data_IF_343796755096
#
_entry.id   IF_343796755096
#
_cell.length_a   1.000
_cell.length_b   1.000
_cell.length_c   1.000
_cell.angle_alpha   90.00
_cell.angle_beta   90.00
_cell.angle_gamma   90.00
#
_symmetry.space_group_name_H-M   'P 1'
#
loop_
_entity.id
_entity.type
_entity.pdbx_description
1 polymer ?
#
# COMPACT_ATOMS: atom_id res chain seq x y z
N UNK A 1 -0.35 11.69 -27.52
CA UNK A 1 -0.70 11.43 -26.19
C UNK A 1 -1.13 12.01 -25.32
N UNK A 2 -2.45 11.51 -25.11
CA UNK A 2 -3.90 12.12 -24.30
C UNK A 2 -3.37 12.94 -22.66
N UNK A 3 -3.90 13.93 -22.40
CA UNK A 3 -3.50 14.52 -21.39
C UNK A 3 -3.28 13.48 -20.01
N UNK A 4 -4.43 12.78 -20.27
CA UNK A 4 -4.30 11.93 -18.82
C UNK A 4 -3.29 10.56 -18.84
N UNK A 5 -2.99 10.49 -20.31
CA UNK A 5 -1.79 9.36 -19.92
C UNK A 5 -0.44 10.18 -19.60
N UNK A 6 -0.29 11.47 -19.40
CA UNK A 6 0.45 12.89 -19.39
C UNK A 6 0.26 12.82 -18.02
N UNK A 7 -0.44 13.11 -16.97
CA UNK A 7 -1.07 13.12 -15.55
C UNK A 7 -0.32 12.28 -15.15
N UNK A 8 -1.18 10.95 -15.38
CA UNK A 8 -0.67 9.72 -14.87
C UNK A 8 0.69 9.33 -15.13
N UNK A 9 1.49 9.02 -16.02
CA UNK A 9 2.85 9.09 -15.86
C UNK A 9 3.95 9.69 -15.24
N UNK A 10 3.38 11.37 -14.98
CA UNK A 10 4.06 11.91 -13.89
C UNK A 10 3.86 11.69 -13.15
N UNK A 11 2.46 11.14 -11.84
CA UNK A 11 2.48 11.06 -10.98
C UNK A 11 2.80 9.81 -10.58
N UNK A 12 2.51 8.47 -11.04
CA UNK A 12 3.26 6.95 -10.75
C UNK A 12 4.99 7.26 -10.89
N UNK A 13 5.49 8.49 -11.88
CA UNK A 13 7.33 8.42 -11.45
C UNK A 13 7.38 9.16 -10.27
N UNK A 14 6.38 10.49 -9.77
CA UNK A 14 6.51 11.16 -8.76
C UNK A 14 6.15 9.93 -7.90
N UNK A 15 5.81 9.20 -7.98
CA UNK A 15 5.13 8.19 -6.50
C UNK A 15 6.56 7.18 -6.43
N UNK A 16 7.11 6.85 -7.84
CA UNK A 16 8.20 5.92 -7.40
C UNK A 16 9.05 6.83 -6.81
N UNK A 17 9.61 7.68 -6.92
CA UNK A 17 10.59 8.65 -6.81
C UNK A 17 10.47 9.08 -5.41
N UNK A 18 9.22 9.31 -4.87
CA UNK A 18 9.23 9.62 -3.29
C UNK A 18 9.10 8.13 -2.43
N UNK A 19 8.30 6.84 -3.20
CA UNK A 19 8.91 5.72 -2.46
C UNK A 19 10.31 5.53 -2.36
N UNK A 20 11.42 5.33 -3.20
CA UNK A 20 12.43 5.35 -3.40
C UNK A 20 13.72 5.97 -2.89
N UNK A 21 13.34 6.98 -2.53
CA UNK A 21 13.73 8.05 -1.60
C UNK A 21 13.43 7.61 -0.23
N UNK A 22 12.17 7.85 0.18
CA UNK A 22 12.04 6.97 1.44
C UNK A 22 12.39 5.83 1.88
N UNK A 23 12.31 5.07 0.91
CA UNK A 23 13.08 3.50 1.36
C UNK A 23 14.48 3.56 1.23
N UNK A 24 15.19 4.56 0.51
CA UNK A 24 16.68 4.58 0.70
C UNK A 24 17.00 5.16 2.21
N UNK A 25 15.87 6.53 2.54
CA UNK A 25 16.44 6.96 3.20
C UNK A 25 16.25 5.90 5.18
N UNK A 26 15.49 5.44 4.86
CA UNK A 26 14.88 4.24 6.08
C UNK A 26 16.19 3.31 6.21
N UNK A 27 16.35 3.16 5.09
CA UNK A 27 17.46 1.60 4.73
C UNK A 27 18.94 2.00 5.62
N UNK A 28 19.02 3.78 5.59
CA UNK A 28 20.16 4.16 5.93
C UNK A 28 20.06 5.23 7.11
N UNK A 29 18.91 4.83 7.84
CA UNK A 29 18.89 5.23 9.51
C UNK A 29 18.82 6.60 9.70
N UNK A 30 18.42 7.79 8.83
CA UNK A 30 18.85 8.89 8.98
C UNK A 30 18.27 9.26 10.40
N UNK A 31 19.21 10.35 10.60
CA UNK A 31 19.24 10.81 12.13
C UNK A 31 17.84 12.10 12.12
N UNK A 32 17.44 12.25 11.30
CA UNK A 32 15.98 13.34 10.94
C UNK A 32 14.59 12.64 11.55
N UNK A 33 14.65 11.05 10.85
CA UNK A 33 13.18 10.60 11.16
C UNK A 33 13.51 10.60 13.20
N UNK A 34 11.70 10.20 13.68
CA UNK A 34 11.42 10.13 15.00
C UNK A 34 12.05 9.58 15.61
N UNK A 35 12.30 9.57 16.79
CA UNK A 35 13.22 8.68 17.65
C UNK A 35 12.40 7.60 17.40
N UNK A 36 11.00 7.33 18.49
CA UNK A 36 9.84 6.74 18.86
C UNK A 36 9.45 5.66 17.39
N UNK A 37 9.39 6.70 16.30
CA UNK A 37 9.16 5.83 15.33
C UNK A 37 9.89 5.08 14.47
N UNK A 38 11.73 5.43 14.71
CA UNK A 38 12.60 4.73 14.39
C UNK A 38 13.31 3.38 15.70
N UNK A 39 12.49 3.20 16.35
CA UNK A 39 12.77 2.38 17.58
C UNK A 39 11.82 1.73 16.90
N UNK A 40 10.04 1.73 16.75
CA UNK A 40 9.18 0.80 16.73
C UNK A 40 8.88 0.61 15.72
N UNK A 41 9.29 0.78 14.25
CA UNK A 41 9.24 0.32 13.05
C UNK A 41 8.14 1.75 12.71
N UNK A 42 7.04 1.99 13.30
CA UNK A 42 5.88 2.60 13.38
C UNK A 42 5.53 3.47 14.51
N UNK A 43 4.15 4.57 14.04
CA UNK A 43 3.94 5.60 15.26
C UNK A 43 3.15 4.92 15.97
N UNK A 44 3.19 4.20 17.03
CA UNK A 44 2.36 3.28 17.53
C UNK A 44 1.94 4.40 19.09
N UNK A 45 0.38 4.13 19.18
CA UNK A 45 -0.51 5.03 19.53
C UNK A 45 -0.85 3.84 21.15
N UNK A 46 -1.04 4.18 22.22
CA UNK A 46 -1.70 3.85 23.18
C UNK A 46 -0.94 1.91 23.24
N UNK A 47 0.52 2.35 23.56
CA UNK A 47 1.32 0.73 23.65
C UNK A 47 1.10 0.04 25.07
N UNK A 48 0.46 0.88 25.75
CA UNK A 48 0.03 0.12 27.25
C UNK A 48 -1.29 -0.42 27.07
N UNK A 49 -2.08 -0.39 26.11
CA UNK A 49 -3.55 -1.24 25.91
C UNK A 49 -3.11 -2.29 24.85
N UNK A 50 -3.06 -3.42 25.47
CA UNK A 50 -3.30 -5.12 24.81
C UNK A 50 -4.25 -4.88 23.82
N UNK A 51 -5.18 -4.52 23.49
CA UNK A 51 -6.28 -4.30 22.47
C UNK A 51 -6.54 -2.91 21.51
N UNK A 52 -5.93 -2.07 21.88
CA UNK A 52 -6.00 -0.62 21.44
C UNK A 52 -5.03 -0.35 21.05
N UNK A 53 -3.60 -1.12 20.76
CA UNK A 53 -2.82 -0.11 20.15
C UNK A 53 -3.47 0.40 18.42
N UNK A 54 -2.32 1.18 18.48
CA UNK A 54 -2.55 1.42 16.71
C UNK A 54 -2.70 0.03 16.02
N UNK A 55 -1.29 -0.96 15.94
CA UNK A 55 -1.86 -1.92 14.87
C UNK A 55 -3.52 -3.04 15.60
N UNK A 56 -3.93 -2.88 16.70
CA UNK A 56 -5.36 -3.59 16.83
C UNK A 56 -6.36 -2.72 16.11
N UNK A 57 -5.71 -1.19 16.08
CA UNK A 57 -7.16 -0.56 15.49
C UNK A 57 -6.67 -0.20 14.09
N UNK A 58 -5.63 -0.42 12.99
CA UNK A 58 -5.17 -1.06 11.92
C UNK A 58 -6.23 -2.23 11.22
N UNK A 59 -5.81 -3.45 12.13
CA UNK A 59 -6.82 -4.21 12.30
C UNK A 59 -8.40 -4.19 12.04
N UNK A 60 -8.64 -3.52 13.22
CA UNK A 60 -10.57 -3.35 13.08
C UNK A 60 -10.89 -2.45 11.78
N UNK A 61 -10.09 -1.38 11.54
CA UNK A 61 -10.73 -0.33 10.46
C UNK A 61 -9.59 -1.07 9.03
N UNK A 62 -9.00 -1.53 8.62
CA UNK A 62 -9.16 -2.61 7.77
C UNK A 62 -10.03 -3.46 7.16
N UNK A 63 -10.67 -3.95 8.13
CA UNK A 63 -11.73 -5.04 8.39
C UNK A 63 -12.82 -4.24 7.48
N UNK A 64 -13.01 -3.17 8.49
CA UNK A 64 -14.21 -2.77 8.64
C UNK A 64 -14.53 -1.74 7.28
N UNK A 65 -13.54 -0.91 6.57
CA UNK A 65 -13.49 -0.27 5.72
C UNK A 65 -13.35 -1.17 4.31
N UNK A 66 -13.00 -2.00 4.03
CA UNK A 66 -12.51 -3.27 3.46
C UNK A 66 -14.11 -3.84 2.82
N UNK A 67 -14.57 -3.82 4.23
CA UNK A 67 -16.51 -4.25 3.93
C UNK A 67 -17.06 -2.91 3.33
N UNK A 68 -16.90 -1.85 3.73
CA UNK A 68 -17.72 -1.02 2.90
C UNK A 68 -17.22 -0.99 1.77
N UNK A 69 -16.20 -0.98 1.22
CA UNK A 69 -15.31 -0.80 0.11
C UNK A 69 -15.68 -2.04 -0.60
N UNK A 70 -16.04 -3.32 -0.41
CA UNK A 70 -16.54 -4.38 -0.91
C UNK A 70 -18.22 -4.21 -1.30
N UNK A 71 -18.60 -3.11 -0.29
CA UNK A 71 -20.13 -3.03 -0.91
C UNK A 71 -20.01 -2.10 -2.11
N UNK A 72 -19.30 -0.98 -2.22
CA UNK A 72 -19.44 -0.20 -2.92
C UNK A 72 -18.76 -0.80 -4.18
N UNK A 73 -18.15 -1.67 -4.56
CA UNK A 73 -17.71 -1.89 -5.35
C UNK A 73 -18.53 -3.59 -5.91
N UNK A 74 -19.37 -4.08 -5.18
CA UNK A 74 -20.42 -5.25 -5.72
C UNK A 74 -20.98 -4.62 -6.14
N UNK A 75 -22.00 -3.39 -5.38
CA UNK A 75 -22.90 -2.82 -6.38
C UNK A 75 -22.85 -2.11 -7.64
N UNK A 76 -21.59 -1.65 -7.74
CA UNK A 76 -20.97 0.13 -8.95
C UNK A 76 -20.26 -1.42 -10.23
N UNK A 77 -19.22 -2.36 -9.66
CA UNK A 77 -18.57 -2.94 -10.74
C UNK A 77 -19.51 -3.16 -11.99
N UNK A 78 -20.62 -3.76 -12.42
CA UNK A 78 -21.27 -4.22 -13.66
C UNK A 78 -21.67 -2.84 -14.27
N UNK A 79 -21.71 -1.17 -13.82
CA UNK A 79 -21.93 -0.05 -14.45
C UNK A 79 -21.14 0.19 -15.70
N UNK A 80 -21.96 0.57 -17.08
CA UNK A 80 -20.85 0.33 -18.16
C UNK A 80 -19.69 1.44 -17.84
N UNK A 81 -18.28 1.31 -18.22
CA UNK A 81 -17.81 1.92 -18.27
C UNK A 81 -16.57 1.85 -16.70
N UNK A 82 -16.93 1.18 -15.82
CA UNK A 82 -16.33 1.21 -14.84
C UNK A 82 -15.06 0.25 -14.48
N UNK A 83 -14.62 -0.85 -16.18
CA UNK A 83 -13.56 -1.59 -16.17
C UNK A 83 -12.60 -1.58 -15.68
N UNK A 84 -11.62 -0.06 -15.72
CA UNK A 84 -10.47 0.20 -15.54
C UNK A 84 -10.38 0.59 -13.65
N UNK A 85 -11.61 0.90 -13.55
CA UNK A 85 -11.74 1.48 -12.05
C UNK A 85 -11.98 0.07 -11.36
N UNK A 86 -12.51 -1.01 -11.71
CA UNK A 86 -12.39 -2.58 -11.08
C UNK A 86 -11.18 -3.62 -10.87
N UNK A 87 -10.58 -2.86 -12.36
CA UNK A 87 -8.78 -3.40 -12.55
C UNK A 87 -7.93 -2.83 -11.40
N UNK A 88 -8.34 -1.38 -10.78
CA UNK A 88 -7.03 -0.64 -10.27
C UNK A 88 -7.77 -1.17 -8.34
N UNK A 89 -9.29 -1.14 -8.36
CA UNK A 89 -9.73 -1.13 -6.88
C UNK A 89 -11.09 -2.31 -6.79
N UNK A 90 -10.48 -2.84 -7.45
CA UNK A 90 -11.05 -3.99 -6.91
C UNK A 90 -10.85 -5.23 -5.93
N UNK A 91 -11.37 -6.52 -5.96
CA UNK A 91 -11.78 -7.46 -5.08
C UNK A 91 -10.38 -7.92 -5.17
N UNK A 92 -9.14 -8.12 -5.87
CA UNK A 92 -7.95 -8.22 -5.15
C UNK A 92 -7.21 -6.94 -4.05
N UNK A 93 -7.39 -5.61 -4.39
CA UNK A 93 -7.22 -4.21 -3.94
C UNK A 93 -7.54 -5.12 -2.37
N UNK A 94 -8.74 -5.40 -2.24
CA UNK A 94 -9.81 -5.61 -0.77
C UNK A 94 -9.15 -6.23 0.01
N UNK A 95 -8.48 -7.45 -1.09
CA UNK A 95 -8.18 -8.50 -0.56
C UNK A 95 -6.62 -8.60 0.33
N UNK A 96 -5.89 -7.60 -0.70
CA UNK A 96 -4.97 -6.72 0.45
C UNK A 96 -4.63 -5.94 1.69
N UNK A 97 -5.83 -5.13 1.56
CA UNK A 97 -6.23 -4.51 2.74
C UNK A 97 -6.54 -5.00 3.20
N UNK A 98 -6.90 -6.35 3.52
CA UNK A 98 -7.27 -7.76 4.55
C UNK A 98 -6.14 -8.24 4.97
N UNK A 99 -5.50 -8.59 3.70
CA UNK A 99 -3.98 -9.30 4.43
C UNK A 99 -3.38 -8.43 4.94
N UNK A 100 -3.38 -6.80 4.47
CA UNK A 100 -2.79 -5.64 5.77
C UNK A 100 -2.86 -6.15 7.18
N UNK A 101 -3.85 -5.87 7.46
CA UNK A 101 -4.91 -5.71 8.40
C UNK A 101 -4.84 -6.68 9.60
N UNK A 102 -4.76 -8.15 8.68
CA UNK A 102 -4.31 -9.43 9.21
C UNK A 102 -2.87 -9.17 10.06
N UNK A 103 -1.55 -8.64 9.04
CA UNK A 103 -0.53 -8.04 9.06
C UNK A 103 -0.31 -7.66 10.39
N UNK A 104 -1.42 -6.29 10.78
CA UNK A 104 -0.98 -5.80 11.92
C UNK A 104 -1.52 -6.38 12.83
N UNK A 105 -3.17 -7.44 13.02
CA UNK A 105 -2.97 -8.43 13.70
C UNK A 105 -2.19 -9.02 14.48
N UNK A 106 -0.98 -9.76 13.59
CA UNK A 106 0.35 -10.53 13.96
C UNK A 106 0.56 -9.95 14.71
N UNK A 107 1.44 -8.34 14.73
CA UNK A 107 1.92 -7.95 14.63
C UNK A 107 1.41 -7.45 16.80
N UNK A 108 0.29 -6.83 16.46
CA UNK A 108 -0.40 -6.79 17.77
C UNK A 108 -0.27 -8.12 18.84
N UNK A 109 -0.53 -8.94 18.30
CA UNK A 109 -0.79 -10.64 19.05
C UNK A 109 0.68 -10.86 19.49
N UNK A 110 1.97 -10.41 18.94
CA UNK A 110 3.06 -10.85 19.20
C UNK A 110 3.81 -9.92 20.23
N UNK A 111 2.70 -9.18 20.13
CA UNK A 111 3.56 -7.91 21.71
C UNK A 111 2.91 -7.99 22.78
N UNK A 112 1.47 -8.92 22.95
CA UNK A 112 0.72 -8.84 23.88
C UNK A 112 1.36 -9.80 25.00
N UNK A 113 1.35 -9.18 26.42
CA UNK A 113 1.80 -10.29 27.11
C UNK A 113 3.45 -10.93 27.24
N UNK A 114 4.15 -10.20 26.33
CA UNK A 114 5.59 -9.58 26.45
C UNK A 114 5.87 -8.56 27.51
N UNK A 115 5.81 -8.53 28.44
CA UNK A 115 6.58 -7.51 29.60
C UNK A 115 7.68 -6.76 29.08
N UNK A 116 7.38 -5.15 28.84
CA UNK A 116 8.21 -4.21 28.05
C UNK A 116 9.72 -3.98 28.47
N UNK A 117 10.21 -5.52 29.27
CA UNK A 117 11.77 -4.79 29.13
C UNK A 117 12.47 -4.71 27.87
N UNK A 118 12.94 -3.50 28.30
CA UNK A 118 13.59 -2.76 27.16
C UNK A 118 14.62 -3.27 26.07
N UNK A 119 15.31 -4.30 27.25
CA UNK A 119 15.90 -5.77 26.55
C UNK A 119 16.01 -6.16 25.37
N UNK A 120 14.86 -6.83 25.65
CA UNK A 120 14.44 -7.55 24.65
C UNK A 120 13.99 -7.53 23.40
N UNK A 121 13.33 -6.08 23.22
CA UNK A 121 13.17 -5.32 22.02
C UNK A 121 14.63 -4.79 21.48
N UNK A 122 15.86 -4.40 21.83
CA UNK A 122 17.10 -3.66 21.39
C UNK A 122 17.42 -5.27 20.73
N UNK A 123 17.43 -6.25 21.18
CA UNK A 123 18.12 -7.42 20.21
C UNK A 123 17.79 -7.67 19.23
N UNK A 124 16.67 -7.82 19.09
CA UNK A 124 15.67 -7.73 17.66
C UNK A 124 16.18 -6.80 16.57
N UNK A 125 16.94 -5.91 16.91
CA UNK A 125 17.08 -4.64 16.26
C UNK A 125 18.56 -4.70 15.87
N UNK A 126 19.51 -5.22 16.41
CA UNK A 126 20.55 -5.21 16.71
C UNK A 126 21.78 -6.21 16.01
N UNK A 127 21.35 -7.37 15.82
CA UNK A 127 21.83 -8.79 15.40
C UNK A 127 21.82 -8.38 13.52
N UNK A 128 22.91 -8.05 13.12
CA UNK A 128 22.97 -8.26 11.53
C UNK A 128 23.13 -10.19 11.47
N UNK A 129 22.06 -10.04 10.17
CA UNK A 129 21.40 -11.89 10.13
C UNK A 129 23.07 -12.41 10.24
N UNK A 130 23.07 -13.46 11.56
CA UNK A 130 24.58 -14.12 11.13
C UNK A 130 23.98 -15.09 9.61
N UNK A 131 25.49 -15.21 9.13
CA UNK A 131 25.12 -15.82 8.06
C UNK A 131 24.68 -17.45 7.66
N UNK A 132 23.77 -17.90 8.69
CA UNK A 132 23.09 -19.09 8.89
C UNK A 132 21.37 -18.72 8.53
N UNK A 133 21.08 -17.65 9.83
CA UNK A 133 20.19 -16.91 9.51
C UNK A 133 20.19 -16.04 7.89
N UNK A 134 20.43 -15.96 7.33
CA UNK A 134 20.36 -15.20 6.07
C UNK A 134 20.23 -16.10 4.72
N UNK A 135 20.70 -17.22 5.19
CA UNK A 135 20.66 -18.06 4.00
C UNK A 135 19.14 -19.06 4.19
N UNK A 136 19.33 -19.39 5.74
CA UNK A 136 17.78 -19.85 6.24
C UNK A 136 16.28 -18.80 5.96
N UNK A 137 16.83 -17.55 6.32
CA UNK A 137 15.79 -16.46 5.70
C UNK A 137 15.65 -16.69 4.35
N UNK A 138 15.99 -16.57 3.67
CA UNK A 138 16.27 -16.08 1.74
C UNK A 138 15.63 -17.14 0.89
N UNK A 139 16.36 -18.82 1.78
CA UNK A 139 15.83 -19.62 1.04
C UNK A 139 14.94 -20.30 1.74
N UNK A 140 13.76 -19.97 2.67
CA UNK A 140 12.33 -20.35 3.61
C UNK A 140 11.88 -20.00 2.88
N UNK A 141 10.89 -21.53 1.92
CA UNK A 141 9.68 -21.43 1.52
C UNK A 141 8.38 -20.80 1.30
N UNK A 142 8.20 -20.26 2.92
CA UNK A 142 7.14 -19.76 3.07
C UNK A 142 7.23 -18.08 2.83
N UNK A 143 8.33 -17.66 3.30
CA UNK A 143 8.91 -16.60 2.61
C UNK A 143 9.17 -16.53 1.13
N UNK A 144 9.05 -17.26 -0.05
CA UNK A 144 9.29 -16.92 -1.33
C UNK A 144 7.42 -17.60 -1.95
N UNK A 145 6.94 -18.34 -0.79
CA UNK A 145 5.94 -18.37 -1.59
C UNK A 145 4.94 -16.71 -1.40
N UNK A 146 5.05 -16.15 -0.28
CA UNK A 146 4.76 -15.07 0.21
C UNK A 146 4.74 -14.48 -1.00
N UNK A 147 5.90 -14.08 -1.03
CA UNK A 147 6.38 -12.52 -2.00
C UNK A 147 5.92 -13.12 -3.37
N UNK A 148 6.28 -14.25 -4.12
CA UNK A 148 5.76 -14.31 -5.53
C UNK A 148 3.98 -14.28 -5.39
N UNK A 149 2.78 -14.96 -4.43
CA UNK A 149 1.65 -14.28 -4.34
C UNK A 149 1.36 -13.06 -4.43
N UNK A 150 2.55 -11.63 -3.87
CA UNK A 150 2.24 -10.35 -3.20
C UNK A 150 2.69 -10.21 -4.70
N UNK A 151 3.74 -10.07 -5.22
CA UNK A 151 3.80 -9.66 -6.91
C UNK A 151 3.08 -10.16 -7.57
N UNK A 152 2.72 -11.39 -7.55
CA UNK A 152 1.60 -11.88 -8.63
C UNK A 152 0.56 -11.08 -8.86
N UNK A 153 0.35 -10.81 -7.54
CA UNK A 153 -1.29 -9.77 -7.23
C UNK A 153 -0.69 -8.43 -7.51
N UNK A 154 0.20 -8.16 -7.33
CA UNK A 154 0.72 -6.38 -8.34
C UNK A 154 1.07 -6.33 -9.58
N UNK A 155 2.03 -7.54 -10.10
CA UNK A 155 2.17 -7.77 -11.31
C UNK A 155 1.66 -8.97 -12.01
N UNK A 156 0.34 -8.63 -12.19
CA UNK A 156 -0.55 -9.91 -12.78
C UNK A 156 0.12 -10.38 -14.27
N UNK A 157 0.51 -9.44 -15.00
CA UNK A 157 1.00 -9.94 -16.52
C UNK A 157 2.33 -10.41 -16.47
N UNK A 158 3.14 -10.50 -15.51
CA UNK A 158 4.17 -11.39 -15.45
C UNK A 158 4.22 -12.91 -15.29
N UNK A 159 5.42 -13.34 -15.78
CA UNK A 159 5.50 -14.50 -15.72
C UNK A 159 5.98 -15.36 -14.30
N UNK A 160 5.53 -16.36 -13.96
CA UNK A 160 6.03 -17.46 -12.55
C UNK A 160 7.17 -16.87 -12.68
N UNK A 161 8.33 -17.27 -13.51
CA UNK A 161 9.84 -17.55 -13.17
C UNK A 161 9.98 -15.95 -12.94
N UNK A 162 9.81 -15.22 -13.79
CA UNK A 162 10.10 -13.72 -14.05
C UNK A 162 9.63 -13.13 -12.10
N UNK A 163 8.91 -13.41 -12.10
CA UNK A 163 7.97 -13.19 -10.24
C UNK A 163 9.13 -14.09 -9.25
N UNK A 164 9.29 -15.04 -9.65
CA UNK A 164 9.89 -16.16 -8.53
C UNK A 164 11.24 -15.80 -8.37
N UNK A 165 12.42 -15.22 -9.60
CA UNK A 165 13.49 -14.14 -9.69
C UNK A 165 13.43 -12.78 -8.75
N UNK A 166 12.43 -12.47 -9.35
CA UNK A 166 11.91 -10.85 -8.42
C UNK A 166 11.54 -11.11 -6.86
N UNK A 167 10.71 -12.44 -6.59
CA UNK A 167 10.68 -12.42 -5.29
C UNK A 167 12.33 -12.98 -4.56
N UNK A 168 13.08 -13.55 -5.10
CA UNK A 168 14.50 -14.16 -4.62
C UNK A 168 15.28 -12.87 -4.25
N UNK A 169 15.34 -11.95 -5.23
CA UNK A 169 15.93 -10.75 -5.41
C UNK A 169 15.55 -9.65 -3.90
N UNK A 170 13.85 -9.49 -4.07
CA UNK A 170 13.18 -8.68 -3.17
C UNK A 170 13.70 -9.23 -1.64
N UNK A 171 13.99 -10.85 -1.04
CA UNK A 171 14.11 -11.04 -0.20
C UNK A 171 15.31 -10.92 0.10
N UNK A 172 16.51 -11.11 -0.73
CA UNK A 172 18.30 -10.89 -0.50
C UNK A 172 18.21 -9.61 -0.06
N UNK A 173 17.51 -8.63 -0.95
CA UNK A 173 17.72 -7.24 -0.53
C UNK A 173 17.08 -6.38 1.08
N UNK A 174 15.68 -7.53 1.41
CA UNK A 174 15.54 -7.30 2.58
C UNK A 174 15.72 -7.56 3.88
N UNK A 175 17.05 -9.05 3.59
CA UNK A 175 18.35 -8.57 4.76
C UNK A 175 18.54 -7.82 5.39
N UNK A 176 18.81 -7.06 4.31
CA UNK A 176 19.37 -5.48 4.73
C UNK A 176 18.84 -4.47 5.14
N UNK A 177 17.34 -4.67 5.36
CA UNK A 177 16.66 -3.90 5.92
C UNK A 177 16.74 -4.11 7.56
N UNK A 178 16.48 -3.33 8.11
CA UNK A 178 15.96 -3.47 9.82
C UNK A 178 15.04 -4.31 10.28
N UNK A 179 14.87 -5.15 11.01
CA UNK A 179 13.39 -5.90 10.92
C UNK A 179 12.23 -4.95 11.66
N UNK A 180 12.30 -3.79 12.16
CA UNK A 180 11.05 -3.39 12.48
C UNK A 180 10.64 -2.48 11.38
N UNK A 181 11.72 -2.12 10.77
CA UNK A 181 11.26 -1.83 9.24
C UNK A 181 10.57 -2.77 8.07
N UNK A 182 10.68 -4.25 8.43
CA UNK A 182 9.97 -4.56 7.06
C UNK A 182 8.66 -4.29 7.09
N UNK A 183 7.42 -4.16 7.33
CA UNK A 183 6.11 -3.60 6.82
C UNK A 183 6.50 -2.67 6.02
N UNK A 184 6.77 -1.59 6.17
CA UNK A 184 7.41 -0.40 5.59
C UNK A 184 8.03 -0.51 4.02
N UNK A 185 9.03 -1.82 4.67
CA UNK A 185 10.11 -2.60 3.14
C UNK A 185 8.49 -3.17 2.17
N UNK A 186 7.99 -4.14 2.72
CA UNK A 186 6.78 -4.61 1.75
C UNK A 186 6.28 -3.68 1.34
N UNK A 187 5.63 -2.54 1.69
CA UNK A 187 4.33 -1.75 1.31
C UNK A 187 5.33 -0.81 0.04
N UNK A 188 6.88 -0.41 0.59
CA UNK A 188 7.73 0.03 -0.45
C UNK A 188 7.74 -0.55 -2.16
N UNK A 189 8.30 -1.86 -1.86
CA UNK A 189 8.68 -2.74 -3.22
C UNK A 189 7.22 -3.38 -3.58
N UNK A 190 5.92 -3.37 -2.71
CA UNK A 190 4.86 -3.31 -3.63
C UNK A 190 4.62 -1.84 -4.17
N UNK A 191 4.16 -0.60 -3.98
CA UNK A 191 4.06 0.34 -4.45
C UNK A 191 4.78 0.82 -5.96
N UNK A 192 5.98 0.74 -5.60
CA UNK A 192 7.36 0.70 -6.41
C UNK A 192 6.87 -0.20 -8.23
N UNK A 193 6.71 -1.41 -7.44
CA UNK A 193 5.96 -2.45 -8.31
C UNK A 193 4.93 -2.16 -9.22
N UNK A 194 3.91 -2.14 -8.49
CA UNK A 194 2.50 -1.50 -9.00
C UNK A 194 2.68 -0.17 -9.65
N UNK A 195 3.21 1.01 -9.17
CA UNK A 195 3.54 2.31 -10.60
C UNK A 195 4.41 1.97 -11.73
N UNK A 196 5.39 1.24 -11.69
CA UNK A 196 6.42 0.71 -12.46
C UNK A 196 5.39 -0.17 -13.53
N UNK A 197 4.75 -1.37 -13.12
CA UNK A 197 4.15 -1.95 -14.09
C UNK A 197 2.70 -0.81 -14.81
N UNK A 198 2.25 -0.21 -14.05
CA UNK A 198 1.35 1.02 -14.36
C UNK A 198 2.05 1.90 -15.69
N UNK A 199 3.47 2.66 -15.43
CA UNK A 199 4.60 3.01 -16.02
C UNK A 199 4.70 2.38 -17.20
N UNK A 200 5.26 1.25 -17.39
CA UNK A 200 6.11 0.52 -18.19
C UNK A 200 5.26 -0.89 -19.25
N UNK A 201 4.22 -1.22 -18.12
CA UNK A 201 3.41 -2.23 -19.04
C UNK A 201 1.91 -2.25 -19.63
N UNK A 202 1.24 -0.59 -19.17
CA UNK A 202 0.07 -0.53 -19.55
C UNK A 202 0.34 -0.21 -20.91
N UNK A 203 -0.96 -0.58 -21.67
CA UNK A 203 -0.94 0.13 -22.75
C UNK A 203 -0.91 1.26 -23.22
N UNK A 204 -1.19 2.00 -24.42
CA UNK A 204 -0.96 4.19 -24.30
C UNK A 204 -2.60 3.99 -24.13
N UNK A 205 -3.35 3.49 -24.55
CA UNK A 205 -4.82 3.72 -25.44
C UNK A 205 -5.54 2.69 -23.64
N UNK A 206 -5.20 2.38 -22.97
CA UNK A 206 -5.83 2.10 -21.72
C UNK A 206 -5.06 3.18 -20.24
N UNK A 207 -4.24 4.25 -20.84
CA UNK A 207 -3.90 5.36 -20.23
C UNK A 207 -5.07 5.90 -20.01
N UNK A 208 -6.33 5.74 -19.51
CA UNK A 208 -7.32 7.14 -19.48
C UNK A 208 -7.24 7.30 -17.88
N UNK A 209 -8.18 7.62 -17.96
CA UNK A 209 -8.61 9.01 -16.91
C UNK A 209 -8.39 8.19 -15.01
N UNK A 210 -8.83 7.07 -15.18
CA UNK A 210 -8.76 6.33 -14.12
C UNK A 210 -7.19 5.74 -13.80
N UNK A 211 -6.40 5.73 -14.57
CA UNK A 211 -5.11 5.81 -14.70
C UNK A 211 -4.49 6.84 -13.84
N UNK A 212 -4.91 8.05 -14.62
CA UNK A 212 -4.38 9.89 -13.93
C UNK A 212 -4.62 9.75 -12.50
N UNK A 213 -6.09 9.25 -12.33
CA UNK A 213 -6.83 9.76 -11.05
C UNK A 213 -5.92 9.03 -10.08
N UNK A 214 -5.94 7.30 -10.36
CA UNK A 214 -5.40 7.07 -8.95
C UNK A 214 -4.33 6.80 -8.16
N UNK A 215 -3.29 7.17 -8.65
CA UNK A 215 -1.56 7.68 -8.44
C UNK A 215 -2.16 8.99 -7.53
N UNK A 216 -2.80 10.26 -8.36
CA UNK A 216 -2.86 11.36 -7.56
C UNK A 216 -3.75 10.80 -6.33
N UNK A 217 -5.00 10.50 -6.02
CA UNK A 217 -5.73 10.06 -5.51
C UNK A 217 -5.13 9.35 -3.81
N UNK A 218 -4.56 8.24 -4.66
CA UNK A 218 -4.23 6.94 -3.46
C UNK A 218 -2.73 6.67 -3.41
N UNK A 219 -1.78 6.45 -4.61
CA UNK A 219 -0.19 6.47 -4.48
C UNK A 219 0.33 7.49 -3.70
N UNK A 220 0.21 8.66 -4.39
CA UNK A 220 1.14 9.81 -3.94
C UNK A 220 0.96 9.84 -2.56
N UNK A 221 -0.51 10.32 -2.30
CA UNK A 221 -0.48 10.74 -0.71
C UNK A 221 -0.07 9.99 0.38
N UNK A 222 -0.33 8.62 -0.25
CA UNK A 222 -0.02 7.19 0.53
C UNK A 222 1.82 7.39 1.13
N UNK A 223 2.47 7.86 0.03
CA UNK A 223 3.94 7.86 0.10
C UNK A 223 4.15 9.50 1.29
N UNK A 224 3.28 10.26 1.25
CA UNK A 224 2.98 11.73 1.99
C UNK A 224 2.92 11.05 3.17
N UNK A 225 1.82 10.45 3.58
CA UNK A 225 1.46 10.34 4.43
C UNK A 225 2.43 9.17 5.64
N UNK A 226 3.14 8.68 4.55
CA UNK A 226 4.65 7.48 5.31
C UNK A 226 6.12 8.67 6.17
N UNK A 227 5.91 9.88 5.27
CA UNK A 227 7.09 11.12 5.51
C UNK A 227 6.41 11.79 6.81
N UNK A 228 5.24 12.16 6.77
CA UNK A 228 4.58 12.81 7.77
C UNK A 228 4.58 11.41 9.35
N UNK A 229 4.53 10.70 9.54
CA UNK A 229 4.44 9.41 10.01
C UNK A 229 5.97 9.60 10.50
N UNK A 230 6.99 8.92 9.94
CA UNK A 230 8.46 8.90 9.95
C UNK A 230 9.33 9.57 10.82
N UNK A 231 8.49 11.31 10.25
CA UNK A 231 8.93 12.43 10.86
C UNK A 231 8.48 13.28 11.58
N UNK A 232 6.75 12.90 12.01
CA UNK A 232 6.42 13.59 12.85
C UNK A 232 5.42 12.68 13.90
N UNK A 233 6.04 11.49 14.29
CA UNK A 233 5.52 10.93 15.17
C UNK A 233 4.84 11.12 16.57
N UNK A 234 5.89 11.83 16.79
CA UNK A 234 6.14 12.13 18.88
C UNK A 234 5.32 13.43 18.52
N UNK A 235 5.04 13.87 17.30
CA UNK A 235 4.52 15.20 17.62
C UNK A 235 3.06 15.35 17.56
N UNK A 236 2.18 15.49 16.06
CA UNK A 236 0.87 15.66 16.27
C UNK A 236 0.55 14.28 15.68
N UNK A 237 1.08 13.07 14.94
CA UNK A 237 0.57 12.46 13.98
C UNK A 237 -0.03 11.40 15.18
N UNK A 238 0.46 10.57 16.39
CA UNK A 238 0.36 10.30 17.18
C UNK A 238 -0.75 10.40 18.27
N UNK A 239 -1.15 11.80 18.27
CA UNK A 239 -2.42 11.98 18.65
C UNK A 239 -4.13 12.12 17.58
N UNK A 240 -3.23 12.31 16.34
CA UNK A 240 -4.73 12.06 15.47
C UNK A 240 -4.82 10.61 14.95
N UNK A 241 -4.01 9.53 15.00
CA UNK A 241 -4.01 8.30 14.61
C UNK A 241 -2.87 7.18 14.92
N UNK A 242 -1.77 8.01 14.93
CA UNK A 242 -0.58 7.34 14.68
C UNK A 242 -0.42 6.65 13.59
N UNK A 243 -0.09 5.62 13.37
CA UNK A 243 -0.25 4.61 12.17
C UNK A 243 -1.97 4.35 11.43
N UNK A 244 -2.51 4.49 12.56
CA UNK A 244 -4.08 4.10 11.54
C UNK A 244 -4.17 5.29 10.71
N UNK A 245 -3.78 6.43 10.39
CA UNK A 245 -4.15 6.98 9.64
C UNK A 245 -3.50 6.95 8.35
N UNK A 246 -2.54 6.34 8.64
CA UNK A 246 -1.76 5.64 7.24
C UNK A 246 -2.53 4.83 6.78
N UNK A 247 -3.16 3.90 7.13
CA UNK A 247 -4.05 2.67 7.08
C UNK A 247 -5.06 2.87 6.45
N UNK A 248 -5.84 4.12 7.84
CA UNK A 248 -7.21 3.80 6.93
C UNK A 248 -7.35 4.66 5.77
N UNK A 249 -6.32 5.48 5.46
CA UNK A 249 -5.95 6.60 4.27
C UNK A 249 -6.31 5.42 2.64
N UNK A 250 -5.75 4.43 2.86
CA UNK A 250 -5.72 3.72 1.50
C UNK A 250 -7.00 3.02 1.56
N UNK A 251 -7.74 2.78 2.02
CA UNK A 251 -9.48 1.73 1.71
C UNK A 251 -10.16 3.21 1.29
N UNK A 252 -10.08 4.53 2.55
CA UNK A 252 -10.83 5.68 2.07
C UNK A 252 -10.74 6.40 0.88
N UNK A 253 -9.73 6.65 0.66
CA UNK A 253 -8.72 6.85 -0.79
C UNK A 253 -9.25 6.14 -1.91
N UNK A 254 -9.75 4.61 -1.70
CA UNK A 254 -9.57 4.39 -2.80
C UNK A 254 -11.17 4.04 -2.93
N UNK A 255 -11.71 3.98 -2.06
CA UNK A 255 -13.32 4.39 -2.32
C UNK A 255 -13.68 5.67 -2.85
N UNK A 256 -13.23 6.43 -2.36
CA UNK A 256 -13.38 8.03 -2.85
C UNK A 256 -12.97 7.59 -4.69
N UNK A 257 -12.03 7.52 -4.94
CA UNK A 257 -11.68 6.84 -6.51
C UNK A 257 -12.51 5.92 -7.41
N UNK A 258 -13.08 4.85 -6.55
CA UNK A 258 -14.28 4.31 -7.49
C UNK A 258 -15.10 4.70 -7.69
N UNK A 259 -16.15 5.79 -6.64
CA UNK A 259 -16.95 6.53 -6.72
C UNK A 259 -16.87 7.99 -7.20
N UNK A 260 -15.80 8.22 -8.00
CA UNK A 260 -15.73 9.29 -8.93
C UNK A 260 -15.83 8.83 -10.30
N UNK A 261 -15.33 7.50 -10.08
CA UNK A 261 -14.81 7.00 -11.75
C UNK A 261 -16.18 6.50 -11.70
N UNK A 262 -17.34 6.29 -10.88
CA UNK A 262 -18.87 5.94 -11.09
C UNK A 262 -19.37 6.92 -11.36
N UNK A 263 -19.17 7.73 -11.42
CA UNK A 263 -20.34 9.67 -11.17
C UNK A 263 -19.60 9.71 -12.48
N UNK A 264 -18.11 9.72 -13.03
CA UNK A 264 -17.67 10.17 -14.37
C UNK A 264 -18.51 8.75 -15.22
N UNK A 265 -18.68 7.56 -15.15
CA UNK A 265 -19.29 6.66 -16.05
C UNK A 265 -20.78 7.29 -16.18
N UNK A 266 -21.57 7.57 -15.18
CA UNK A 266 -22.94 7.55 -14.67
C UNK A 266 -23.30 9.14 -15.86
N UNK A 267 -22.65 9.98 -15.66
CA UNK A 267 -22.82 11.31 -16.49
C UNK A 267 -22.73 10.95 -18.27
N UNK A 268 -21.74 10.40 -18.10
CA UNK A 268 -21.19 9.92 -19.51
C UNK A 268 -22.64 9.05 -20.40
N UNK A 269 -23.28 7.92 -19.78
CA UNK A 269 -24.14 7.22 -20.17
C UNK A 269 -25.36 8.21 -20.54
N UNK A 270 -25.72 8.72 -19.16
CA UNK A 270 -26.72 10.06 -19.69
C UNK A 270 -26.56 10.74 -21.13
N UNK A 271 -25.81 11.11 -20.87
CA UNK A 271 -25.40 12.16 -22.15
C UNK A 271 -25.51 11.48 -23.30
N UNK A 272 -25.20 9.84 -23.51
CA UNK A 272 -25.42 9.15 -24.75
C UNK A 272 -26.70 8.90 -25.06
N UNK A 273 -27.67 8.74 -23.81
CA UNK A 273 -29.14 8.26 -24.01
C UNK A 273 -30.01 9.88 -24.26
N UNK A 274 -29.25 10.77 -24.46
CA UNK A 274 -30.12 12.22 -24.65
C UNK A 274 -30.55 11.98 -25.81
N UNK A 275 -32.05 12.14 -26.37
CA UNK A 275 -32.50 12.10 -27.56
C UNK A 275 -31.57 13.33 -28.16
N UNK A 276 -30.93 13.00 -29.59
CA UNK A 276 -30.44 13.83 -30.18
C UNK A 276 -31.21 14.89 -30.43
N UNK A 277 -31.32 16.19 -30.02
CA UNK A 277 -32.51 17.07 -30.53
C UNK A 277 -31.99 17.38 -31.78
N UNK A 278 -33.53 16.84 -32.59
CA UNK A 278 -34.10 16.74 -34.51
C UNK A 278 -33.45 17.97 -34.48
N UNK A 279 -32.83 18.04 -35.30
CA UNK A 279 -32.33 19.05 -36.59
C UNK A 279 -33.99 20.09 -36.72
N UNK A 280 -34.72 20.26 -36.13
CA UNK A 280 -35.19 21.57 -36.52
C UNK A 280 -34.91 21.85 -38.05
N UNK A 281 -35.46 21.62 -39.10
CA UNK A 281 -35.18 21.81 -40.52
C UNK A 281 -35.77 23.44 -40.82
#
# INVERSE_FOLDING_TARGET
>A
MSIWATLGDTAHAVSVINVMVFAYMVGFHRDFFDPLWKEQGFCVMNPDNEYWTSHDLCLYTDFALSGVLLGIVTLLKDQPGMEAAVQLAGVSQILGIIGHGIGHGAIAKSRRGVDNNAEENIQMNQSPWEAGEFVAGVCSPVGLIFWILLLKATLPKQSWPSLAALSLTVRIVAQFFPRNFMFTFVQSVLFVAFAWNELMMKPKEDKGFEYALYPWLVGFPVGLIGWLESTQCSGFVIRLGGHLIYDAYIPLSTALFYMICWIRASIAATNKSAPSKAKVA
#
